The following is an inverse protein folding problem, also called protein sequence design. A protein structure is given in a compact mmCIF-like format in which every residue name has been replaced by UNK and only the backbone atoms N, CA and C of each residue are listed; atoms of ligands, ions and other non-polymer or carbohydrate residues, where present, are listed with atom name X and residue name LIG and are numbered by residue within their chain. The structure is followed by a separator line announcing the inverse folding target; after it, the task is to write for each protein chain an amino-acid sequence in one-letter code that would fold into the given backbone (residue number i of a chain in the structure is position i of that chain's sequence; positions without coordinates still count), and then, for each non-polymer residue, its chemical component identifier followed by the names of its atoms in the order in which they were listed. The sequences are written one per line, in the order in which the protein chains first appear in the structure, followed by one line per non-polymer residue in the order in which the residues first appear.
data_IF_693157546142
#
_entry.id   IF_693157546142
#
_cell.length_a   1.000
_cell.length_b   1.000
_cell.length_c   1.000
_cell.angle_alpha   90.00
_cell.angle_beta   90.00
_cell.angle_gamma   90.00
#
_symmetry.space_group_name_H-M   'P 1'
#
loop_
_entity.id
_entity.type
_entity.pdbx_description
1 polymer ?
#
# COMPACT_ATOMS: atom_id res chain seq x y z
N UNK A 1 32.94 1.67 13.68
CA UNK A 1 31.86 3.09 12.77
C UNK A 1 30.51 2.00 12.96
N UNK A 2 29.59 3.40 13.43
CA UNK A 2 28.22 3.30 13.72
C UNK A 2 27.03 2.35 12.15
N UNK A 3 26.43 1.57 13.27
CA UNK A 3 25.73 0.56 11.91
C UNK A 3 24.85 1.27 11.83
N UNK A 4 24.11 1.39 10.56
CA UNK A 4 23.42 2.18 9.50
C UNK A 4 21.86 1.40 10.47
N UNK A 5 21.26 2.90 10.85
CA UNK A 5 20.28 3.31 11.87
C UNK A 5 19.14 2.45 11.01
N UNK A 6 18.76 1.06 12.03
CA UNK A 6 17.68 0.45 11.94
C UNK A 6 15.99 0.90 11.75
N UNK A 7 15.61 0.55 11.06
CA UNK A 7 13.89 1.33 10.50
C UNK A 7 12.81 1.69 12.12
N UNK A 8 12.91 0.77 12.90
CA UNK A 8 12.81 0.34 14.30
C UNK A 8 13.19 1.60 14.89
N UNK A 9 14.47 1.98 14.96
CA UNK A 9 14.86 2.82 15.70
C UNK A 9 14.63 4.51 15.06
N UNK A 10 14.06 4.72 14.18
CA UNK A 10 13.82 5.57 13.12
C UNK A 10 12.36 6.05 13.61
N UNK A 11 11.47 5.47 14.09
CA UNK A 11 10.01 5.31 14.24
C UNK A 11 9.34 6.99 15.15
N UNK A 12 10.40 7.23 15.86
CA UNK A 12 9.99 8.23 16.61
C UNK A 12 9.35 9.65 16.23
N UNK A 13 8.27 9.86 16.35
CA UNK A 13 7.53 11.28 15.73
C UNK A 13 8.35 12.42 15.88
N UNK A 14 8.07 13.06 14.98
CA UNK A 14 9.02 14.73 15.32
C UNK A 14 8.52 15.11 16.23
N UNK A 15 9.55 16.22 16.88
CA UNK A 15 9.19 16.99 18.48
C UNK A 15 7.84 17.71 18.06
N UNK A 16 7.29 18.39 16.74
CA UNK A 16 5.86 19.30 17.29
C UNK A 16 4.97 18.42 17.44
N UNK A 17 4.89 16.96 16.62
CA UNK A 17 3.92 15.96 16.73
C UNK A 17 3.77 15.44 17.58
N UNK A 18 4.94 15.09 18.79
CA UNK A 18 5.08 14.83 19.97
C UNK A 18 4.81 15.57 21.35
N UNK A 19 4.98 17.32 21.01
CA UNK A 19 4.13 18.40 21.67
C UNK A 19 3.17 18.45 21.42
N UNK A 20 2.03 17.77 20.04
CA UNK A 20 0.83 18.04 19.95
C UNK A 20 0.18 16.63 20.85
N UNK A 21 0.94 15.64 20.45
CA UNK A 21 0.83 14.40 21.07
C UNK A 21 0.34 14.62 22.62
N UNK A 22 1.59 15.24 23.24
CA UNK A 22 1.72 15.39 24.86
C UNK A 22 0.71 16.75 25.28
N UNK A 23 0.36 17.32 24.70
CA UNK A 23 -1.07 17.89 24.91
C UNK A 23 -1.83 17.36 25.08
N UNK A 24 -2.17 16.49 23.97
CA UNK A 24 -3.89 15.32 24.14
C UNK A 24 -3.51 14.59 25.18
N UNK A 25 -1.99 14.28 25.46
CA UNK A 25 -2.09 13.15 27.12
C UNK A 25 -2.81 13.81 27.76
N UNK A 26 -2.24 15.14 28.91
CA UNK A 26 -2.12 15.95 29.17
C UNK A 26 -4.10 16.10 29.43
N UNK A 27 -4.43 16.42 28.65
CA UNK A 27 -6.07 16.08 28.05
C UNK A 27 -6.91 14.74 28.55
N UNK A 28 -5.76 13.78 28.27
CA UNK A 28 -6.87 12.51 28.77
C UNK A 28 -6.38 12.08 30.44
N UNK A 29 -5.28 12.65 30.99
CA UNK A 29 -5.40 12.91 32.43
C UNK A 29 -6.49 13.10 33.04
N UNK A 30 -7.37 14.06 32.52
CA UNK A 30 -8.25 14.47 33.21
C UNK A 30 -9.69 13.17 33.15
N UNK A 31 -9.66 11.94 32.99
CA UNK A 31 -10.40 10.98 33.05
C UNK A 31 -11.79 11.16 32.46
N UNK A 32 -11.91 11.87 31.56
CA UNK A 32 -13.32 12.01 30.72
C UNK A 32 -12.88 10.94 29.39
N UNK A 33 -13.53 10.45 29.14
CA UNK A 33 -13.44 9.42 27.97
C UNK A 33 -13.68 10.93 26.41
N UNK A 34 -13.03 10.71 25.78
CA UNK A 34 -13.35 11.46 24.42
C UNK A 34 -14.09 11.06 24.02
N UNK A 35 -15.57 11.94 23.67
CA UNK A 35 -16.71 11.25 22.80
C UNK A 35 -16.62 10.12 21.72
N UNK A 36 -17.62 9.08 21.69
CA UNK A 36 -16.99 8.45 20.50
C UNK A 36 -17.71 8.62 19.60
N UNK A 37 -17.01 8.29 18.09
CA UNK A 37 -17.59 8.48 16.81
C UNK A 37 -18.52 7.58 16.59
N UNK A 38 -20.27 7.95 16.40
CA UNK A 38 -20.89 6.43 15.87
C UNK A 38 -20.77 7.16 14.05
N UNK A 39 -20.96 5.85 13.54
CA UNK A 39 -21.49 6.13 12.87
C UNK A 39 -21.92 6.98 11.91
N UNK A 40 -23.54 6.79 12.44
CA UNK A 40 -24.54 7.99 12.02
C UNK A 40 -24.43 8.92 12.12
N UNK A 41 -23.28 9.81 13.47
CA UNK A 41 -23.31 11.04 13.37
C UNK A 41 -22.05 11.55 11.91
N UNK A 42 -21.34 10.50 11.99
CA UNK A 42 -20.53 10.88 10.55
C UNK A 42 -21.05 10.19 9.16
N UNK A 43 -22.08 9.76 8.64
CA UNK A 43 -22.80 9.80 7.89
C UNK A 43 -24.34 11.22 7.78
N UNK A 44 -24.53 11.49 8.97
CA UNK A 44 -25.19 12.85 8.92
C UNK A 44 -24.38 14.10 8.45
N UNK A 45 -23.30 13.57 8.95
CA UNK A 45 -22.34 15.47 8.88
C UNK A 45 -21.87 14.93 7.07
N UNK A 46 -22.00 13.55 6.55
CA UNK A 46 -21.44 13.55 5.21
C UNK A 46 -22.03 13.93 4.52
N UNK A 47 -23.55 13.95 4.69
CA UNK A 47 -24.62 14.39 3.97
C UNK A 47 -24.88 15.86 4.25
N UNK A 48 -24.66 16.43 4.87
CA UNK A 48 -24.62 17.87 5.15
C UNK A 48 -23.77 18.33 4.61
N UNK A 49 -22.18 17.87 4.32
CA UNK A 49 -21.38 18.66 3.77
C UNK A 49 -21.34 18.32 2.36
N UNK A 50 -21.94 17.52 1.40
CA UNK A 50 -22.23 17.42 0.34
C UNK A 50 -23.34 18.31 -0.10
N UNK A 51 -24.53 18.23 0.42
CA UNK A 51 -26.26 18.17 0.48
C UNK A 51 -26.62 17.25 -0.10
N UNK A 52 -26.20 16.13 -0.25
CA UNK A 52 -27.20 14.43 -0.60
C UNK A 52 -27.00 13.47 -0.02
N UNK A 53 -27.90 12.80 0.23
CA UNK A 53 -28.37 11.37 1.48
C UNK A 53 -28.52 10.39 0.25
N UNK A 54 -27.86 10.15 -0.98
CA UNK A 54 -28.26 8.76 -1.53
C UNK A 54 -26.38 8.29 -1.71
N UNK A 55 -26.17 7.93 -0.81
CA UNK A 55 -24.83 6.76 -0.91
C UNK A 55 -24.99 5.27 -2.15
N UNK A 56 -25.78 5.66 -2.85
CA UNK A 56 -26.26 4.31 -3.61
C UNK A 56 -26.20 2.73 -2.79
N UNK A 57 -26.55 1.91 -4.18
CA UNK A 57 -26.58 0.44 -3.54
C UNK A 57 -25.40 -0.32 -2.34
N UNK A 58 -26.21 -1.23 -2.00
CA UNK A 58 -24.88 -1.75 -1.27
C UNK A 58 -24.68 -1.35 0.56
N UNK A 59 -25.11 -1.95 2.00
CA UNK A 59 -24.91 -2.03 2.91
C UNK A 59 -23.41 -1.36 3.40
N UNK A 60 -23.16 -0.54 3.83
CA UNK A 60 -21.56 -0.15 4.42
C UNK A 60 -22.04 0.42 6.06
N UNK A 61 -23.12 0.20 6.80
CA UNK A 61 -23.32 1.14 8.22
C UNK A 61 -22.67 -0.62 9.39
N UNK A 62 -22.87 -1.46 8.68
CA UNK A 62 -22.39 -2.67 9.81
C UNK A 62 -20.72 -2.49 9.66
N UNK A 63 -19.67 -2.46 8.86
CA UNK A 63 -18.40 -2.47 8.60
C UNK A 63 -17.92 -1.35 8.85
N UNK A 64 -18.89 0.08 8.80
CA UNK A 64 -18.24 1.26 9.25
C UNK A 64 -18.72 1.34 11.02
N UNK A 65 -19.04 0.60 11.16
CA UNK A 65 -19.69 0.78 13.06
C UNK A 65 -18.64 -0.50 13.89
N UNK A 66 -18.48 -1.65 12.93
CA UNK A 66 -17.32 -2.30 13.50
C UNK A 66 -15.85 -1.79 13.49
N UNK A 67 -15.59 -0.76 12.32
CA UNK A 67 -14.56 -0.42 12.69
C UNK A 67 -14.15 0.42 13.06
N UNK A 68 -15.63 1.34 13.84
CA UNK A 68 -15.59 2.23 14.57
C UNK A 68 -15.19 1.94 15.77
N UNK A 69 -15.92 1.26 15.93
CA UNK A 69 -15.64 0.56 17.50
C UNK A 69 -14.28 -0.12 17.80
N UNK A 70 -13.92 -0.65 17.25
CA UNK A 70 -12.62 -1.40 17.15
C UNK A 70 -11.55 -0.19 17.31
N UNK A 71 -11.88 0.84 16.57
CA UNK A 71 -10.46 2.21 16.48
C UNK A 71 -10.91 2.70 18.25
N UNK A 72 -12.20 3.09 18.85
CA UNK A 72 -12.24 3.34 19.91
C UNK A 72 -11.64 2.38 20.85
N UNK A 73 -12.24 1.40 21.35
CA UNK A 73 -11.79 0.57 22.25
C UNK A 73 -10.33 0.37 22.07
N UNK A 74 -10.10 -0.29 20.91
CA UNK A 74 -8.91 -1.36 21.12
C UNK A 74 -7.10 -0.51 20.35
N UNK A 75 -8.02 0.10 19.41
CA UNK A 75 -6.97 1.14 18.51
C UNK A 75 -5.77 2.25 19.41
N UNK A 76 -5.91 2.31 20.23
CA UNK A 76 -5.44 3.71 21.32
C UNK A 76 -4.95 4.65 20.48
N UNK A 77 -5.75 5.50 19.68
CA UNK A 77 -5.58 6.78 19.33
C UNK A 77 -4.58 7.60 19.65
N UNK A 78 -4.05 8.16 19.47
CA UNK A 78 -3.87 9.62 19.97
C UNK A 78 -4.17 10.82 19.09
N UNK A 79 -3.90 11.99 19.52
CA UNK A 79 -5.00 12.84 18.87
C UNK A 79 -5.03 12.78 17.16
N UNK A 80 -3.99 12.72 16.72
CA UNK A 80 -3.78 12.62 15.36
C UNK A 80 -4.27 11.50 14.38
N UNK A 81 -4.02 10.66 15.29
CA UNK A 81 -4.90 9.63 14.87
C UNK A 81 -6.71 9.17 14.80
N UNK A 82 -7.00 10.31 15.93
CA UNK A 82 -8.40 10.04 15.92
C UNK A 82 -8.78 11.45 14.52
N UNK A 83 -8.08 12.30 15.12
CA UNK A 83 -8.61 13.77 13.76
C UNK A 83 -8.57 13.34 12.09
N UNK A 84 -6.90 12.07 11.68
CA UNK A 84 -7.12 11.44 10.79
C UNK A 84 -8.10 10.44 10.29
N UNK A 85 -8.47 9.56 11.59
CA UNK A 85 -9.58 8.50 11.35
C UNK A 85 -10.99 9.53 10.93
N UNK A 86 -11.36 10.51 11.41
CA UNK A 86 -12.57 10.92 11.30
C UNK A 86 -12.14 11.93 10.06
N UNK A 87 -11.28 12.23 9.83
CA UNK A 87 -10.85 13.05 8.00
C UNK A 87 -11.28 12.46 7.66
N UNK A 88 -10.31 10.87 7.44
CA UNK A 88 -10.55 9.68 6.26
C UNK A 88 -12.12 9.24 5.84
N UNK A 89 -12.62 9.03 7.35
CA UNK A 89 -14.20 8.42 6.96
C UNK A 89 -15.09 9.31 6.39
N UNK A 90 -14.99 11.09 7.10
CA UNK A 90 -16.20 11.57 6.23
C UNK A 90 -15.86 12.09 4.99
N UNK A 91 -14.24 11.93 4.62
CA UNK A 91 -13.81 11.68 2.58
C UNK A 91 -14.23 10.56 2.46
N UNK A 92 -14.23 9.55 2.86
CA UNK A 92 -14.82 7.99 2.02
C UNK A 92 -16.13 8.25 2.14
N UNK A 93 -16.76 8.74 2.84
CA UNK A 93 -18.81 9.01 2.69
C UNK A 93 -18.83 9.95 2.08
N UNK A 94 -18.29 11.31 1.61
CA UNK A 94 -18.11 12.36 0.86
C UNK A 94 -17.96 11.50 -0.33
N UNK A 95 -17.14 11.14 -0.67
CA UNK A 95 -16.78 10.34 -2.15
C UNK A 95 -17.64 9.59 -2.30
N UNK A 96 -18.06 8.58 -1.71
CA UNK A 96 -19.06 7.54 -1.93
C UNK A 96 -20.62 8.53 -2.59
N UNK A 97 -21.13 9.67 -1.81
CA UNK A 97 -22.34 10.50 -2.11
C UNK A 97 -22.06 11.03 -3.49
N UNK A 98 -20.64 11.53 -3.88
CA UNK A 98 -20.92 12.37 -5.24
C UNK A 98 -20.03 11.38 -6.39
N UNK A 99 -19.74 10.02 -5.72
CA UNK A 99 -19.38 9.34 -7.38
C UNK A 99 -21.28 8.32 -7.25
N UNK A 100 -22.09 8.52 -6.42
CA UNK A 100 -23.26 8.15 -6.50
C UNK A 100 -23.99 9.40 -7.18
N UNK A 101 -23.91 10.75 -6.98
CA UNK A 101 -24.70 11.70 -7.70
C UNK A 101 -24.18 11.42 -9.48
N UNK A 102 -22.62 11.34 -9.73
CA UNK A 102 -21.95 11.63 -10.55
C UNK A 102 -22.62 10.22 -11.70
N UNK A 103 -22.73 9.06 -10.91
CA UNK A 103 -23.29 8.12 -11.97
C UNK A 103 -25.09 8.47 -12.09
N UNK A 104 -25.58 8.77 -11.73
CA UNK A 104 -26.72 9.42 -11.33
C UNK A 104 -26.63 10.13 -13.16
N UNK A 105 -25.90 11.88 -12.71
CA UNK A 105 -25.38 12.56 -14.17
C UNK A 105 -25.16 11.77 -15.32
N UNK A 106 -24.16 10.74 -15.03
CA UNK A 106 -23.54 10.11 -16.29
C UNK A 106 -24.11 8.66 -15.86
N UNK A 107 -24.56 8.46 -16.83
CA UNK A 107 -25.55 6.98 -16.98
C UNK A 107 -24.73 5.83 -17.74
N UNK A 108 -23.81 6.70 -18.97
CA UNK A 108 -22.60 6.22 -19.45
C UNK A 108 -21.35 5.57 -18.36
N UNK A 109 -21.06 5.99 -17.56
CA UNK A 109 -20.51 5.29 -16.64
C UNK A 109 -20.55 3.60 -16.40
N UNK A 110 -22.24 3.26 -16.21
CA UNK A 110 -22.43 2.32 -15.97
C UNK A 110 -22.13 1.17 -17.21
N UNK A 111 -22.07 1.83 -18.32
CA UNK A 111 -21.48 0.90 -19.82
C UNK A 111 -20.48 0.66 -20.10
N UNK A 112 -19.48 1.46 -19.04
CA UNK A 112 -18.14 0.96 -19.28
C UNK A 112 -17.86 -0.47 -18.88
N UNK A 113 -17.01 -1.13 -19.66
CA UNK A 113 -16.65 -2.67 -19.50
C UNK A 113 -15.45 -2.79 -19.00
N UNK A 114 -14.65 -3.89 -18.07
CA UNK A 114 -14.15 -4.20 -17.67
C UNK A 114 -13.32 -5.23 -17.91
N UNK A 115 -12.38 -5.37 -18.72
CA UNK A 115 -11.97 -6.38 -19.95
C UNK A 115 -10.90 -6.96 -19.07
N UNK A 116 -11.10 -8.24 -18.97
CA UNK A 116 -9.64 -8.82 -19.02
C UNK A 116 -8.80 -8.02 -18.12
N UNK A 117 -8.93 -7.57 -16.68
CA UNK A 117 -8.05 -6.67 -15.92
C UNK A 117 -7.18 -7.81 -15.39
N UNK A 118 -5.79 -7.21 -15.07
CA UNK A 118 -4.71 -7.95 -14.83
C UNK A 118 -4.72 -7.37 -13.22
N UNK A 119 -4.65 -8.53 -12.41
CA UNK A 119 -3.89 -8.79 -10.90
C UNK A 119 -2.46 -9.04 -10.63
N UNK A 120 -2.55 -7.67 -9.88
CA UNK A 120 -1.02 -8.20 -9.31
C UNK A 120 -0.91 -8.77 -7.74
N UNK A 121 -1.06 -10.06 -7.30
CA UNK A 121 -0.81 -10.90 -6.58
C UNK A 121 0.46 -11.06 -5.74
N UNK A 122 0.39 -11.66 -4.30
CA UNK A 122 1.44 -12.18 -3.63
C UNK A 122 1.96 -11.31 -2.61
N UNK A 123 2.77 -11.92 -1.50
CA UNK A 123 3.13 -11.48 -0.43
C UNK A 123 3.59 -10.06 -0.47
N UNK A 124 2.79 -8.83 0.84
CA UNK A 124 3.49 -7.91 0.48
C UNK A 124 5.06 -7.70 0.40
N UNK A 125 5.39 -7.02 -0.24
CA UNK A 125 7.14 -6.42 -0.21
C UNK A 125 7.69 -7.63 -0.81
N UNK A 126 6.76 -8.34 -1.99
CA UNK A 126 7.66 -9.22 -3.19
C UNK A 126 7.81 -8.93 -4.48
N UNK A 127 7.67 -7.24 -4.26
CA UNK A 127 8.28 -6.27 -5.38
C UNK A 127 6.84 -6.22 -6.41
N UNK A 128 5.74 -6.14 -5.85
CA UNK A 128 4.37 -6.54 -6.42
C UNK A 128 4.52 -4.23 -7.01
N UNK A 129 4.70 -3.66 -6.51
CA UNK A 129 4.59 -2.18 -6.45
C UNK A 129 5.55 -2.02 -7.81
N UNK A 130 7.03 -1.90 -7.98
CA UNK A 130 7.84 -2.23 -8.62
C UNK A 130 6.91 -2.61 -10.30
N UNK A 131 6.35 -3.80 -9.82
CA UNK A 131 5.75 -4.42 -11.12
C UNK A 131 4.38 -3.51 -11.47
N UNK A 132 3.61 -3.11 -10.62
CA UNK A 132 2.57 -2.03 -10.98
C UNK A 132 2.66 -0.97 -11.59
N UNK A 133 3.77 -0.08 -10.91
CA UNK A 133 4.76 1.25 -12.10
C UNK A 133 4.78 0.88 -13.32
N UNK A 134 5.36 -0.17 -13.63
CA UNK A 134 5.94 -0.56 -14.63
C UNK A 134 5.35 -1.43 -15.78
N UNK A 135 4.16 -1.80 -15.33
CA UNK A 135 2.96 -2.70 -16.11
C UNK A 135 2.07 -1.14 -16.46
N UNK A 136 1.81 -0.57 -15.89
CA UNK A 136 1.42 0.78 -15.89
C UNK A 136 1.48 2.06 -16.48
N UNK A 137 3.16 1.83 -16.99
CA UNK A 137 3.87 2.54 -17.91
C UNK A 137 3.62 2.15 -19.56
N UNK A 138 3.13 1.23 -19.77
CA UNK A 138 2.19 1.11 -21.21
C UNK A 138 1.09 1.79 -20.93
N UNK A 139 1.41 2.73 -22.77
CA UNK A 139 -0.01 3.12 -23.38
C UNK A 139 -1.02 2.30 -23.18
N UNK A 140 -1.24 1.28 -23.41
CA UNK A 140 -2.44 0.59 -23.57
C UNK A 140 -2.99 0.29 -22.32
N UNK A 141 -2.51 0.09 -21.41
CA UNK A 141 -2.83 -0.36 -19.60
C UNK A 141 -2.78 0.86 -18.87
N UNK A 142 -3.69 0.79 -18.02
CA UNK A 142 -3.86 1.90 -16.75
C UNK A 142 -3.93 1.46 -15.32
N UNK A 143 -3.41 1.99 -14.37
CA UNK A 143 -4.00 1.56 -13.28
C UNK A 143 -4.58 3.10 -12.47
N UNK A 144 -5.20 2.91 -11.41
CA UNK A 144 -6.05 4.07 -10.64
C UNK A 144 -4.94 4.97 -9.82
N UNK A 145 -4.83 5.94 -10.41
CA UNK A 145 -3.85 6.86 -9.97
C UNK A 145 -4.28 7.27 -8.55
N UNK A 146 -3.35 7.59 -7.52
CA UNK A 146 -3.64 8.20 -5.86
C UNK A 146 -4.48 9.48 -5.93
N UNK A 147 -4.34 10.27 -6.80
CA UNK A 147 -5.16 11.83 -7.25
C UNK A 147 -6.49 11.25 -7.40
N UNK A 148 -6.81 10.09 -8.43
CA UNK A 148 -7.85 9.93 -8.94
C UNK A 148 -8.88 9.29 -8.03
N UNK A 149 -8.44 7.83 -7.38
CA UNK A 149 -8.66 7.47 -5.71
C UNK A 149 -9.24 8.57 -4.70
N UNK A 150 -8.30 9.59 -4.39
CA UNK A 150 -8.50 10.01 -3.46
C UNK A 150 -9.79 11.40 -3.77
N UNK A 151 -9.58 11.91 -5.08
CA UNK A 151 -11.21 12.30 -4.89
C UNK A 151 -11.40 11.95 -6.37
N UNK A 152 -12.50 11.24 -6.35
CA UNK A 152 -12.79 10.35 -7.74
C UNK A 152 -14.17 11.49 -8.39
N UNK A 153 -14.54 12.38 -7.70
CA UNK A 153 -15.40 13.41 -8.55
C UNK A 153 -15.05 14.50 -8.77
N UNK A 154 -14.75 15.41 -9.82
CA UNK A 154 -15.99 14.97 -10.71
C UNK A 154 -15.75 13.48 -11.74
N UNK A 155 -16.11 12.96 -12.50
CA UNK A 155 -16.23 12.22 -13.23
C UNK A 155 -15.11 12.36 -14.99
N UNK A 156 -15.53 13.86 -14.70
CA UNK A 156 -15.23 14.86 -16.28
C UNK A 156 -13.11 14.93 -15.63
N UNK A 157 -12.79 15.65 -17.07
CA UNK A 157 -11.68 16.03 -16.57
C UNK A 157 -11.38 17.70 -16.14
N UNK A 158 -12.47 17.92 -15.71
CA UNK A 158 -12.61 19.10 -14.99
C UNK A 158 -11.93 19.03 -13.62
N UNK A 159 -11.28 20.11 -13.35
CA UNK A 159 -10.08 20.57 -11.98
C UNK A 159 -9.64 19.40 -11.71
N UNK A 160 -8.56 18.79 -12.54
CA UNK A 160 -7.88 17.55 -12.47
C UNK A 160 -6.45 18.68 -12.31
N UNK A 161 -6.29 19.68 -12.77
CA UNK A 161 -4.79 20.02 -11.66
C UNK A 161 -5.03 20.31 -10.51
N UNK A 162 -6.42 20.83 -9.62
CA UNK A 162 -6.37 20.45 -8.53
C UNK A 162 -6.48 19.75 -8.05
N UNK A 163 -7.01 18.87 -8.20
CA UNK A 163 -7.30 17.50 -7.55
C UNK A 163 -5.53 16.81 -7.23
N UNK A 164 -4.54 16.66 -8.32
CA UNK A 164 -3.33 16.36 -8.50
C UNK A 164 -3.04 17.55 -7.36
N UNK A 165 -2.75 18.58 -7.35
CA UNK A 165 -2.03 19.38 -6.15
C UNK A 165 -2.92 19.03 -5.08
N UNK A 166 -4.06 19.38 -4.72
CA UNK A 166 -4.72 18.51 -3.59
C UNK A 166 -4.11 17.49 -2.83
N UNK A 167 -4.00 16.59 -3.65
CA UNK A 167 -3.28 14.89 -3.46
C UNK A 167 -2.12 14.84 -3.38
N UNK A 168 -1.21 15.56 -4.00
CA UNK A 168 0.44 16.25 -3.78
C UNK A 168 0.65 16.72 -2.24
N UNK A 169 -0.34 17.77 -2.00
CA UNK A 169 -0.28 18.17 -0.39
C UNK A 169 -0.33 17.32 0.51
N UNK A 170 -1.64 16.48 0.10
CA UNK A 170 -1.97 15.30 0.99
C UNK A 170 -0.40 14.14 1.30
N UNK A 171 -0.39 14.02 0.33
CA UNK A 171 1.17 13.41 -0.20
C UNK A 171 1.78 13.83 1.20
N UNK A 172 2.37 15.10 1.08
CA UNK A 172 3.73 15.74 1.70
C UNK A 172 3.21 15.56 2.98
N UNK A 173 1.85 16.06 3.18
CA UNK A 173 1.83 16.18 5.03
C UNK A 173 2.09 14.58 5.43
N UNK A 174 1.62 13.55 4.80
CA UNK A 174 1.57 12.16 4.86
C UNK A 174 2.80 11.70 5.60
N UNK A 175 4.16 12.23 4.46
CA UNK A 175 5.46 12.24 4.93
C UNK A 175 6.11 12.78 5.36
N UNK A 176 5.37 13.87 5.90
CA UNK A 176 5.82 15.10 7.65
C UNK A 176 5.87 14.09 8.50
N UNK A 177 4.53 13.82 8.18
CA UNK A 177 4.29 12.52 9.36
C UNK A 177 4.67 11.43 9.91
N UNK A 178 4.89 10.79 8.76
CA UNK A 178 6.00 9.29 8.73
C UNK A 178 6.71 9.57 7.34
N UNK A 179 8.08 10.35 7.85
CA UNK A 179 9.12 10.75 7.23
C UNK A 179 9.70 9.25 6.61
N UNK A 180 10.14 7.96 7.57
CA UNK A 180 10.25 7.18 7.43
C UNK A 180 9.87 6.17 5.96
N UNK A 181 8.28 6.70 5.65
CA UNK A 181 7.68 5.60 4.87
C UNK A 181 8.21 5.61 3.75
N UNK A 182 8.48 7.05 3.51
CA UNK A 182 8.76 7.44 1.83
C UNK A 182 10.06 6.50 1.45
N UNK A 183 10.69 5.58 2.38
CA UNK A 183 11.58 5.05 1.97
C UNK A 183 11.57 3.92 2.03
N UNK A 184 9.88 3.39 2.16
CA UNK A 184 9.61 2.13 2.38
C UNK A 184 8.33 2.00 1.45
N UNK A 185 7.40 2.63 1.10
CA UNK A 185 6.98 2.59 -0.03
C UNK A 185 7.05 4.10 -0.94
N UNK A 186 6.74 3.76 -2.16
CA UNK A 186 6.62 4.85 -3.21
C UNK A 186 5.29 6.09 -2.65
N UNK A 187 5.19 7.23 -2.65
CA UNK A 187 4.12 8.12 -2.45
C UNK A 187 4.31 8.83 -3.23
N UNK A 188 3.27 9.24 -4.29
CA UNK A 188 2.81 10.69 -5.46
C UNK A 188 1.38 10.23 -5.87
N UNK A 189 1.12 11.85 -6.10
CA UNK A 189 -0.58 11.97 -6.44
C UNK A 189 -0.63 11.22 -7.70
N UNK A 190 0.50 11.27 -8.85
CA UNK A 190 0.49 10.30 -9.79
C UNK A 190 0.74 9.19 -10.03
N UNK A 191 1.04 8.24 -8.91
CA UNK A 191 1.48 6.98 -8.56
C UNK A 191 0.46 6.21 -8.29
N UNK A 192 0.57 4.90 -8.98
CA UNK A 192 -0.58 3.87 -9.36
C UNK A 192 -1.02 3.57 -7.45
N UNK A 193 -2.17 3.57 -7.46
CA UNK A 193 -2.98 2.93 -6.30
C UNK A 193 -3.15 1.65 -5.89
N UNK A 194 -3.00 1.21 -4.92
CA UNK A 194 -3.78 -0.12 -4.56
C UNK A 194 -5.14 0.04 -4.54
N UNK A 195 -5.74 -1.59 -4.98
CA UNK A 195 -7.29 -1.66 -4.78
C UNK A 195 -7.56 -1.62 -3.48
N UNK A 196 -7.16 -1.98 -2.59
CA UNK A 196 -7.76 -1.50 -0.99
C UNK A 196 -8.60 -0.15 -0.68
N UNK A 197 -8.14 0.98 -1.67
CA UNK A 197 -8.44 2.29 -1.46
C UNK A 197 -9.50 2.26 -1.88
N UNK A 198 -9.73 1.42 -3.57
CA UNK A 198 -11.04 1.62 -3.97
C UNK A 198 -12.08 0.63 -3.41
N UNK A 199 -12.19 0.09 -2.48
CA UNK A 199 -13.13 -1.05 -1.21
C UNK A 199 -13.40 0.01 -0.26
N UNK A 200 -12.24 0.80 0.20
CA UNK A 200 -12.54 1.69 1.38
C UNK A 200 -14.06 2.23 1.35
N UNK A 201 -14.61 2.75 0.53
CA UNK A 201 -16.10 3.15 0.43
C UNK A 201 -17.34 1.81 0.76
N UNK A 202 -16.59 1.01 0.93
CA UNK A 202 -17.64 -0.33 1.60
C UNK A 202 -17.23 -0.23 3.09
N UNK A 203 -16.43 0.07 3.63
CA UNK A 203 -15.38 -0.32 4.41
C UNK A 203 -15.13 -1.68 4.75
N UNK A 204 -15.06 -2.54 3.81
CA UNK A 204 -14.48 -3.88 4.28
C UNK A 204 -12.85 -3.65 3.19
N UNK A 205 -11.90 -3.14 3.54
CA UNK A 205 -10.87 -3.42 3.42
C UNK A 205 -9.84 -3.48 4.26
N UNK A 206 -8.55 -4.21 4.11
CA UNK A 206 -7.59 -4.75 5.00
C UNK A 206 -6.77 -3.10 5.01
N UNK A 207 -7.24 -2.10 4.48
CA UNK A 207 -6.07 -0.97 4.46
C UNK A 207 -6.14 -0.80 6.05
N UNK A 208 -7.43 -1.13 6.95
CA UNK A 208 -7.90 -0.30 8.05
C UNK A 208 -7.11 -1.10 9.54
N UNK A 209 -6.90 -2.18 9.15
CA UNK A 209 -5.83 -3.22 9.88
C UNK A 209 -4.48 -3.02 9.56
N UNK A 210 -4.41 -2.27 8.38
CA UNK A 210 -2.77 -1.75 8.07
C UNK A 210 -2.32 -0.61 8.62
N UNK A 211 -3.69 -0.17 8.95
CA UNK A 211 -3.53 1.58 9.34
C UNK A 211 -3.39 1.40 11.12
N UNK A 212 -4.46 0.97 11.89
CA UNK A 212 -4.91 1.19 12.88
C UNK A 212 -4.41 -0.52 13.57
N UNK A 213 -4.80 -0.36 15.11
CA UNK A 213 -4.57 -1.60 15.60
C UNK A 213 -6.04 -2.13 15.71
N UNK A 214 -6.79 -2.85 15.24
CA UNK A 214 -8.40 -3.34 15.05
C UNK A 214 -8.33 -4.61 14.87
N UNK A 215 -7.83 -5.69 16.56
CA UNK A 215 -8.34 -6.68 16.07
C UNK A 215 -9.71 -7.49 15.46
N UNK A 216 -10.64 -6.89 16.63
CA UNK A 216 -11.96 -7.25 16.47
C UNK A 216 -12.90 -6.39 15.06
N UNK A 217 -12.10 -5.35 14.60
CA UNK A 217 -12.69 -5.80 13.12
C UNK A 217 -12.37 -6.45 11.84
N UNK A 218 -11.08 -6.86 12.05
CA UNK A 218 -9.97 -8.13 11.25
C UNK A 218 -10.53 -8.73 11.62
N UNK A 219 -10.93 -9.25 12.56
CA UNK A 219 -12.16 -10.41 12.87
C UNK A 219 -13.26 -10.82 12.05
N UNK A 220 -13.95 -9.90 12.23
CA UNK A 220 -15.00 -9.59 11.42
C UNK A 220 -14.89 -9.75 9.89
N UNK A 221 -14.05 -8.70 9.57
CA UNK A 221 -13.63 -8.88 7.66
C UNK A 221 -13.15 -10.00 7.67
N UNK A 222 -12.42 -10.70 8.06
CA UNK A 222 -12.31 -12.37 7.49
C UNK A 222 -13.24 -13.32 7.44
N UNK A 223 -14.46 -12.83 8.17
CA UNK A 223 -15.59 -13.77 7.72
C UNK A 223 -16.58 -13.06 6.82
N UNK A 224 -16.29 -12.30 6.41
CA UNK A 224 -17.40 -11.70 5.51
C UNK A 224 -17.04 -11.74 4.32
N UNK A 225 -18.25 -11.85 3.26
CA UNK A 225 -18.07 -12.00 1.84
C UNK A 225 -17.83 -10.93 1.41
N UNK A 226 -16.32 -10.73 0.23
CA UNK A 226 -16.13 -9.76 -0.33
C UNK A 226 -17.09 -9.31 -1.79
N UNK A 227 -17.82 -10.12 -2.26
CA UNK A 227 -18.30 -9.63 -2.85
C UNK A 227 -18.91 -8.20 -3.66
N UNK A 228 -19.65 -7.88 -2.75
CA UNK A 228 -20.26 -6.58 -2.28
C UNK A 228 -19.05 -5.32 -2.64
N UNK A 229 -17.83 -5.75 -2.38
CA UNK A 229 -16.79 -5.11 -1.82
C UNK A 229 -16.36 -4.78 -3.83
N UNK A 230 -15.84 -5.87 -3.92
CA UNK A 230 -15.52 -6.00 -5.28
C UNK A 230 -16.73 -5.44 -6.65
N UNK A 231 -17.60 -6.01 -6.34
CA UNK A 231 -18.87 -4.76 -6.74
C UNK A 231 -18.63 -2.94 -7.01
N UNK A 232 -18.71 -2.91 -5.83
CA UNK A 232 -17.96 -1.63 -6.06
C UNK A 232 -16.61 -1.19 -6.44
N UNK A 233 -15.30 -2.10 -6.19
CA UNK A 233 -13.98 -1.71 -6.55
C UNK A 233 -14.76 -1.71 -7.97
N UNK A 234 -15.74 -2.66 -8.72
CA UNK A 234 -15.90 -2.54 -10.80
C UNK A 234 -16.33 -1.10 -11.10
N UNK A 235 -17.50 -0.65 -10.08
CA UNK A 235 -18.01 0.05 -10.22
C UNK A 235 -16.87 1.62 -10.25
N UNK A 236 -16.38 1.71 -9.38
CA UNK A 236 -15.11 2.60 -9.06
C UNK A 236 -13.95 2.59 -10.55
N UNK A 237 -13.58 1.37 -10.80
CA UNK A 237 -12.95 1.23 -12.43
C UNK A 237 -13.85 1.75 -13.15
N UNK A 238 -15.34 1.54 -13.68
CA UNK A 238 -15.85 2.08 -14.35
C UNK A 238 -15.85 3.70 -14.32
N UNK A 239 -15.84 4.21 -13.31
CA UNK A 239 -16.38 5.66 -13.01
C UNK A 239 -14.86 6.13 -13.42
N UNK A 240 -13.41 5.80 -13.19
CA UNK A 240 -12.52 6.36 -13.43
C UNK A 240 -11.91 6.09 -15.80
N UNK A 241 -13.08 4.72 -15.94
CA UNK A 241 -12.77 4.64 -17.11
C UNK A 241 -13.42 5.69 -18.22
N UNK A 242 -14.65 6.49 -17.85
CA UNK A 242 -15.48 6.82 -18.43
C UNK A 242 -14.89 7.95 -19.31
N UNK A 243 -14.43 8.96 -18.79
CA UNK A 243 -13.35 9.71 -19.47
C UNK A 243 -11.55 9.92 -19.98
N UNK A 244 -11.72 8.27 -19.61
CA UNK A 244 -9.49 7.68 -20.00
C UNK A 244 -10.09 6.03 -20.05
N UNK A 245 -10.48 5.75 -21.27
CA UNK A 245 -10.35 4.47 -21.68
C UNK A 245 -9.18 3.86 -21.88
N UNK A 246 -9.45 2.74 -21.58
CA UNK A 246 -8.05 1.77 -21.38
C UNK A 246 -8.69 0.56 -21.85
N UNK A 247 -7.03 -0.29 -22.67
CA UNK A 247 -7.32 -1.41 -22.77
C UNK A 247 -7.67 -2.60 -21.94
N UNK A 248 -6.36 -2.16 -20.62
CA UNK A 248 -6.29 -3.53 -19.53
C UNK A 248 -6.38 -2.63 -18.22
N UNK A 249 -6.87 -2.71 -17.83
CA UNK A 249 -6.46 -2.32 -16.05
C UNK A 249 -5.45 -3.04 -15.31
N UNK A 250 -4.47 -2.79 -14.69
CA UNK A 250 -3.43 -3.22 -14.11
C UNK A 250 -3.56 -2.93 -12.44
N UNK A 251 -4.01 -3.70 -11.77
CA UNK A 251 -5.31 -3.55 -10.35
C UNK A 251 -3.61 -4.68 -9.25
N UNK A 252 -3.69 -3.97 -8.64
CA UNK A 252 -3.01 -4.50 -7.18
C UNK A 252 -3.49 -4.37 -5.44
N UNK A 253 -3.58 -5.02 -5.22
CA UNK A 253 -3.52 -5.41 -3.72
C UNK A 253 -3.44 -6.36 -2.83
N UNK A 254 -2.93 -6.92 -1.78
CA UNK A 254 -2.63 -7.97 -1.20
C UNK A 254 -3.94 -8.61 -1.00
N UNK A 255 -5.42 -7.89 -0.86
CA UNK A 255 -6.29 -8.47 -0.57
C UNK A 255 -7.12 -9.62 -1.60
N UNK A 256 -6.39 -9.16 -2.64
CA UNK A 256 -6.47 -10.22 -3.96
C UNK A 256 -6.50 -11.62 -3.75
N UNK A 257 -5.53 -11.78 -2.70
CA UNK A 257 -5.23 -13.79 -2.59
C UNK A 257 -6.21 -13.81 -2.14
N UNK A 258 -6.63 -13.13 -0.79
CA UNK A 258 -7.67 -13.35 0.33
C UNK A 258 -8.83 -13.52 -0.23
N UNK A 259 -9.50 -12.98 -1.03
CA UNK A 259 -10.48 -12.93 -1.70
C UNK A 259 -10.55 -12.88 -3.34
N UNK A 260 -9.67 -14.35 -3.69
CA UNK A 260 -9.74 -14.51 -4.85
C UNK A 260 -10.97 -15.10 -5.65
N UNK A 261 -11.87 -15.97 -4.86
CA UNK A 261 -13.32 -16.45 -5.15
C UNK A 261 -14.17 -14.93 -5.70
N UNK A 262 -14.09 -14.28 -4.50
CA UNK A 262 -15.07 -13.32 -4.22
C UNK A 262 -14.78 -12.64 -5.50
N UNK A 263 -13.62 -12.44 -6.10
CA UNK A 263 -13.14 -11.16 -6.55
C UNK A 263 -13.35 -11.69 -8.50
N UNK A 264 -13.22 -13.21 -8.41
CA UNK A 264 -13.40 -14.18 -9.62
C UNK A 264 -14.90 -14.00 -10.42
N UNK A 265 -15.46 -13.95 -9.63
CA UNK A 265 -17.36 -13.70 -9.56
C UNK A 265 -18.08 -12.45 -9.84
N UNK A 266 -16.37 -11.35 -9.78
CA UNK A 266 -17.37 -10.27 -10.79
C UNK A 266 -16.02 -10.05 -11.68
N UNK A 267 -15.04 -10.66 -11.76
CA UNK A 267 -14.56 -10.50 -13.14
C UNK A 267 -13.54 -11.86 -13.32
N UNK A 268 -14.99 -12.58 -14.23
CA UNK A 268 -14.46 -14.13 -14.36
C UNK A 268 -13.51 -14.29 -15.30
N UNK A 269 -12.67 -13.19 -16.11
CA UNK A 269 -11.68 -13.25 -17.07
C UNK A 269 -10.69 -12.47 -16.40
N UNK A 270 -10.85 -12.42 -15.27
CA UNK A 270 -9.13 -11.61 -14.75
C UNK A 270 -8.37 -12.43 -15.18
N UNK A 271 -6.98 -11.83 -15.10
CA UNK A 271 -5.64 -12.34 -15.48
C UNK A 271 -4.70 -11.95 -13.91
N UNK A 272 -3.49 -12.94 -13.72
CA UNK A 272 -2.75 -13.02 -12.84
C UNK A 272 -1.48 -12.43 -13.02
N UNK A 273 -0.82 -11.83 -12.32
CA UNK A 273 0.87 -12.22 -11.99
C UNK A 273 0.90 -12.17 -10.35
N UNK A 274 1.44 -13.10 -10.00
CA UNK A 274 1.44 -13.64 -8.69
C UNK A 274 3.28 -13.39 -8.62
N UNK A 275 3.59 -11.95 -7.72
CA UNK A 275 5.35 -12.26 -7.36
C UNK A 275 5.64 -12.96 -6.24
N UNK A 276 7.03 -13.70 -6.26
CA UNK A 276 7.11 -14.60 -5.39
C UNK A 276 8.48 -14.51 -4.53
N UNK A 277 8.21 -14.03 -2.97
CA UNK A 277 9.66 -14.21 -2.23
C UNK A 277 9.47 -14.74 -1.21
N UNK A 278 10.76 -14.90 -0.55
CA UNK A 278 10.87 -15.57 0.88
C UNK A 278 9.99 -15.18 1.77
N UNK A 279 9.18 -16.00 2.66
CA UNK A 279 8.25 -15.34 3.63
C UNK A 279 8.81 -15.09 4.38
N UNK A 280 10.21 -15.02 4.63
CA UNK A 280 11.22 -14.69 6.38
C UNK A 280 11.66 -13.29 5.86
N UNK A 281 12.27 -12.76 4.27
CA UNK A 281 12.24 -11.58 4.65
C UNK A 281 10.50 -10.39 4.07
N UNK A 282 9.83 -11.15 4.10
CA UNK A 282 8.87 -10.66 3.44
C UNK A 282 7.66 -10.38 4.60
N UNK A 283 7.94 -11.24 5.89
CA UNK A 283 7.22 -10.72 7.16
C UNK A 283 8.07 -9.59 7.58
N UNK A 284 8.90 -9.86 8.06
CA UNK A 284 10.17 -8.92 8.62
C UNK A 284 9.79 -7.08 8.17
N UNK A 285 9.68 -7.17 6.87
CA UNK A 285 9.36 -6.07 6.29
C UNK A 285 8.34 -5.45 6.01
N UNK A 286 7.30 -6.17 6.42
CA UNK A 286 5.66 -5.66 5.82
C UNK A 286 5.56 -5.56 7.79
N UNK A 287 6.27 -6.39 8.45
CA UNK A 287 6.12 -6.13 10.02
C UNK A 287 6.48 -4.50 10.54
N UNK A 288 7.27 -4.24 9.73
CA UNK A 288 8.37 -2.94 10.00
C UNK A 288 7.21 -1.69 9.35
N UNK A 289 6.72 -2.04 8.07
CA UNK A 289 5.59 -1.17 7.41
C UNK A 289 4.65 -0.76 8.13
N UNK A 290 4.00 -2.36 9.08
CA UNK A 290 2.80 -2.03 9.44
C UNK A 290 3.21 -1.35 11.21
N UNK A 291 4.15 -1.72 11.28
CA UNK A 291 4.45 -0.64 13.01
C UNK A 291 4.67 1.17 12.41
N UNK A 292 5.82 1.17 11.55
CA UNK A 292 5.89 2.81 10.81
C UNK A 292 4.23 3.61 10.99
N UNK A 293 3.50 2.87 9.92
CA UNK A 293 1.94 3.24 9.76
C UNK A 293 0.95 3.52 11.03
N UNK A 294 1.09 2.33 11.62
CA UNK A 294 0.36 2.44 13.16
C UNK A 294 0.89 3.33 14.34
N UNK A 295 2.23 3.40 14.40
CA UNK A 295 2.67 4.50 14.89
C UNK A 295 2.47 6.19 14.60
N UNK A 296 2.22 6.40 13.47
CA UNK A 296 1.93 7.69 13.17
C UNK A 296 0.55 8.28 13.82
N UNK A 297 -0.33 6.80 14.23
CA UNK A 297 -1.53 7.44 14.55
C UNK A 297 -1.76 6.70 16.25
N UNK A 298 -0.90 6.39 16.65
CA UNK A 298 -1.22 5.87 17.93
C UNK A 298 0.12 5.61 18.45
N UNK A 299 0.73 5.66 19.92
CA UNK A 299 1.26 5.57 20.76
C UNK A 299 2.02 4.41 21.42
N UNK A 300 0.89 3.59 21.13
CA UNK A 300 0.63 2.38 21.48
C UNK A 300 1.37 0.90 20.70
N UNK A 301 1.55 1.33 19.34
CA UNK A 301 1.94 0.21 18.22
C UNK A 301 3.26 -0.20 18.98
N UNK A 302 2.68 -1.96 18.61
CA UNK A 302 4.50 -2.78 18.92
C UNK A 302 4.20 -3.73 17.82
N UNK A 303 5.96 -3.32 17.77
CA UNK A 303 6.04 -4.10 16.47
C UNK A 303 6.34 -5.71 16.81
N UNK A 304 6.39 -6.30 18.18
CA UNK A 304 6.35 -8.07 18.04
C UNK A 304 4.77 -8.21 17.98
N UNK A 305 4.11 -7.31 18.49
CA UNK A 305 2.70 -7.75 18.03
C UNK A 305 1.91 -7.42 16.59
N UNK A 306 2.23 -6.39 15.81
CA UNK A 306 2.66 -6.17 14.70
C UNK A 306 2.91 -7.34 13.77
N UNK A 307 3.98 -8.17 14.29
CA UNK A 307 4.70 -9.25 13.24
C UNK A 307 3.67 -10.85 13.27
N UNK A 308 3.86 -10.88 14.78
CA UNK A 308 2.90 -11.90 15.02
C UNK A 308 1.58 -12.27 13.99
N UNK A 309 0.60 -10.86 14.36
CA UNK A 309 -0.35 -10.68 13.17
C UNK A 309 -0.16 -10.54 11.90
N UNK A 310 0.93 -10.38 11.52
CA UNK A 310 1.48 -10.80 9.96
C UNK A 310 1.84 -12.49 9.18
N UNK A 311 2.83 -12.59 10.22
CA UNK A 311 3.05 -13.97 10.02
C UNK A 311 1.73 -14.59 9.72
N UNK A 312 0.52 -14.21 10.90
CA UNK A 312 -0.63 -14.89 11.19
C UNK A 312 -1.77 -14.67 10.28
N UNK A 313 -1.77 -13.72 9.62
CA UNK A 313 -2.39 -13.40 8.36
C UNK A 313 -1.88 -13.80 7.26
N UNK A 314 -0.72 -13.59 6.94
CA UNK A 314 -0.47 -13.88 5.73
C UNK A 314 0.41 -15.31 5.11
N UNK A 315 0.29 -16.43 6.26
CA UNK A 315 0.08 -17.54 5.98
C UNK A 315 -1.38 -18.06 5.96
N UNK A 316 -1.89 -17.77 6.70
CA UNK A 316 -3.55 -18.11 6.53
C UNK A 316 -4.00 -17.86 4.93
N UNK A 317 -3.63 -16.88 4.49
CA UNK A 317 -4.21 -15.93 3.41
C UNK A 317 -3.12 -16.97 1.88
N UNK A 318 -1.84 -16.90 2.32
CA UNK A 318 -1.32 -17.92 1.12
C UNK A 318 -1.83 -19.09 1.00
N UNK A 319 -2.27 -19.89 2.30
CA UNK A 319 -2.69 -21.10 2.28
C UNK A 319 -3.83 -21.30 1.44
N UNK A 320 -4.72 -20.38 2.20
CA UNK A 320 -6.29 -20.30 1.18
C UNK A 320 -5.98 -19.92 -0.68
N UNK A 321 -5.54 -19.01 -0.84
CA UNK A 321 -4.79 -18.74 -2.09
C UNK A 321 -4.25 -19.57 -2.69
N UNK A 322 -3.61 -20.40 -2.18
CA UNK A 322 -2.72 -21.43 -3.26
C UNK A 322 -3.51 -22.90 -3.92
N UNK A 323 -4.63 -23.03 -2.82
CA UNK A 323 -5.86 -23.79 -2.81
C UNK A 323 -6.97 -23.38 -3.88
N UNK A 324 -6.97 -22.07 -3.77
CA UNK A 324 -8.05 -21.60 -4.76
C UNK A 324 -7.40 -20.81 -6.14
N UNK A 325 -6.38 -21.00 -6.05
CA UNK A 325 -5.54 -20.65 -7.44
C UNK A 325 -5.31 -21.87 -8.36
N UNK A 326 -5.25 -22.76 -7.60
CA UNK A 326 -5.01 -24.25 -8.58
C UNK A 326 -6.32 -24.62 -9.07
N UNK A 327 -7.40 -23.90 -8.98
CA UNK A 327 -8.58 -23.62 -10.30
C UNK A 327 -8.09 -23.29 -11.31
N UNK A 328 -7.80 -22.48 -11.02
CA UNK A 328 -7.59 -21.64 -12.31
C UNK A 328 -6.84 -22.19 -13.20
N UNK A 329 -7.09 -21.87 -14.71
CA UNK A 329 -5.86 -22.23 -15.67
C UNK A 329 -4.78 -21.39 -15.80
N UNK A 330 -3.49 -22.50 -16.26
CA UNK A 330 -2.40 -21.95 -16.15
C UNK A 330 -2.31 -20.66 -17.19
N UNK A 331 -2.92 -20.62 -18.44
CA UNK A 331 -2.86 -19.53 -18.98
C UNK A 331 -3.08 -17.98 -18.38
N UNK A 332 -3.96 -18.14 -16.95
CA UNK A 332 -4.36 -17.00 -16.33
C UNK A 332 -3.34 -16.25 -15.60
N UNK A 333 -2.24 -16.43 -15.10
CA UNK A 333 -1.67 -16.33 -13.91
C UNK A 333 0.09 -17.04 -14.22
N UNK A 334 0.82 -15.60 -14.60
CA UNK A 334 1.85 -15.49 -14.25
C UNK A 334 2.56 -15.60 -13.17
N UNK A 335 3.51 -16.65 -12.86
CA UNK A 335 4.65 -16.41 -11.92
C UNK A 335 6.14 -15.86 -11.95
N UNK A 336 6.15 -14.92 -11.29
CA UNK A 336 7.44 -13.76 -11.27
C UNK A 336 8.60 -13.92 -9.99
N UNK A 337 9.36 -14.53 -10.11
CA UNK A 337 10.40 -14.62 -9.22
C UNK A 337 10.98 -12.76 -8.43
N UNK A 338 10.46 -12.55 -7.29
CA UNK A 338 11.34 -11.23 -7.25
C UNK A 338 13.09 -10.54 -7.31
N UNK A 339 13.55 -11.52 -6.98
CA UNK A 339 15.27 -11.84 -7.63
C UNK A 339 15.41 -11.41 -8.86
N UNK A 340 14.57 -12.38 -9.56
CA UNK A 340 14.61 -11.93 -11.33
C UNK A 340 14.19 -10.44 -10.94
N UNK A 341 12.55 -9.87 -10.79
CA UNK A 341 12.38 -8.81 -10.86
C UNK A 341 13.03 -7.58 -10.62
N UNK A 342 14.03 -7.41 -9.50
CA UNK A 342 14.81 -6.59 -8.97
C UNK A 342 15.97 -6.53 -9.85
N UNK A 343 16.65 -7.85 -10.12
CA UNK A 343 17.94 -7.78 -10.94
C UNK A 343 17.56 -7.34 -12.42
N UNK A 344 16.56 -7.84 -13.15
CA UNK A 344 16.26 -7.73 -14.58
C UNK A 344 14.84 -7.32 -14.70
N UNK A 345 14.33 -6.17 -14.47
CA UNK A 345 12.97 -5.78 -14.43
C UNK A 345 12.27 -5.81 -15.70
N UNK A 346 12.98 -5.73 -17.02
CA UNK A 346 12.76 -5.69 -18.18
C UNK A 346 12.33 -7.31 -19.21
N UNK A 347 13.52 -8.06 -18.67
CA UNK A 347 13.01 -9.37 -18.89
C UNK A 347 12.11 -10.10 -18.23
N UNK A 348 11.82 -9.92 -16.69
CA UNK A 348 10.35 -9.94 -16.28
C UNK A 348 8.91 -9.56 -17.01
N UNK A 349 9.09 -8.38 -17.18
CA UNK A 349 7.81 -7.89 -18.13
C UNK A 349 7.92 -8.71 -19.74
N UNK A 350 9.02 -8.83 -20.22
CA UNK A 350 9.03 -9.66 -21.46
C UNK A 350 8.18 -10.99 -20.78
N UNK A 351 8.74 -11.40 -20.02
CA UNK A 351 8.21 -13.23 -19.65
C UNK A 351 6.47 -12.91 -19.38
N UNK A 352 6.33 -11.86 -18.65
CA UNK A 352 4.37 -11.51 -18.84
C UNK A 352 3.99 -11.42 -19.54
N UNK A 353 4.20 -10.55 -20.98
CA UNK A 353 3.94 -10.34 -22.30
C UNK A 353 3.63 -11.74 -22.93
N UNK A 354 4.90 -12.49 -22.84
CA UNK A 354 5.17 -13.44 -23.95
C UNK A 354 3.90 -14.19 -22.93
N UNK A 355 3.84 -14.51 -21.59
CA UNK A 355 2.83 -15.74 -21.35
C UNK A 355 0.89 -15.33 -21.61
N UNK A 356 1.11 -13.78 -21.68
CA UNK A 356 -0.71 -13.71 -22.31
C UNK A 356 -0.50 -13.49 -23.35
N UNK A 357 0.79 -13.44 -24.21
CA UNK A 357 0.37 -13.29 -26.03
C UNK A 357 0.29 -11.92 -25.81
N UNK A 358 0.99 -10.86 -25.14
CA UNK A 358 0.56 -9.63 -25.42
C UNK A 358 2.01 -9.31 -26.09
N UNK A 359 2.18 -8.47 -27.02
CA UNK A 359 3.23 -7.51 -27.64
C UNK A 359 3.86 -6.08 -27.12
N UNK A 360 4.90 -6.29 -26.11
CA UNK A 360 5.74 -5.45 -25.81
C UNK A 360 6.12 -4.32 -26.80
N UNK A 361 5.11 -3.17 -27.18
CA UNK A 361 5.80 -2.04 -27.63
C UNK A 361 6.81 -1.15 -27.32
N UNK A 362 8.06 -0.92 -28.49
CA UNK A 362 8.94 -0.42 -28.30
C UNK A 362 8.81 1.48 -27.66
N UNK A 363 7.41 1.67 -27.51
CA UNK A 363 7.52 3.03 -26.77
C UNK A 363 7.22 2.46 -25.15
N UNK A 364 6.56 1.47 -24.54
CA UNK A 364 6.28 0.76 -23.52
C UNK A 364 7.37 0.49 -22.94
N UNK A 365 8.45 -0.15 -23.81
CA UNK A 365 9.74 -0.47 -23.14
C UNK A 365 11.00 0.31 -22.46
N UNK A 366 10.53 1.50 -23.74
CA UNK A 366 11.36 2.76 -23.45
C UNK A 366 11.08 3.25 -22.10
N UNK A 367 9.70 3.52 -22.02
CA UNK A 367 8.74 4.38 -20.85
C UNK A 367 9.49 3.45 -19.58
N UNK A 368 9.51 1.74 -19.02
CA UNK A 368 9.58 1.06 -18.27
C UNK A 368 10.84 1.44 -18.06
N UNK A 369 12.03 1.84 -18.81
CA UNK A 369 13.90 1.17 -18.78
C UNK A 369 14.27 2.51 -18.20
N UNK A 370 13.33 4.17 -18.73
CA UNK A 370 13.17 5.30 -18.32
C UNK A 370 12.87 5.32 -17.10
N UNK A 371 11.66 4.41 -15.97
CA UNK A 371 11.76 4.35 -14.63
C UNK A 371 12.25 3.66 -13.96
N UNK A 372 13.30 2.21 -14.32
CA UNK A 372 14.21 1.81 -14.21
C UNK A 372 15.38 2.70 -13.67
N UNK A 373 15.71 3.59 -14.52
CA UNK A 373 17.16 4.02 -14.16
C UNK A 373 16.88 5.59 -13.60
N UNK A 374 15.63 5.67 -13.09
CA UNK A 374 15.23 6.73 -11.83
C UNK A 374 15.53 6.30 -10.99
N UNK A 375 14.80 4.68 -10.64
CA UNK A 375 14.75 4.43 -9.33
C UNK A 375 16.18 3.99 -9.12
N UNK A 376 16.68 3.42 -10.06
CA UNK A 376 18.08 2.60 -9.26
C UNK A 376 19.02 3.82 -8.58
N UNK A 377 18.88 5.26 -9.25
CA UNK A 377 19.64 6.47 -9.17
C UNK A 377 19.60 6.74 -7.34
N UNK A 378 17.87 6.40 -6.49
CA UNK A 378 17.53 6.64 -5.47
C UNK A 378 18.04 5.44 -4.64
N UNK A 379 18.72 4.27 -5.04
CA UNK A 379 18.66 2.90 -4.08
C UNK A 379 20.13 3.67 -3.14
N UNK A 380 20.06 4.46 -2.81
CA UNK A 380 21.34 4.41 -1.34
C UNK A 380 20.93 4.42 -0.16
N UNK A 381 19.97 3.76 0.13
CA UNK A 381 19.44 3.35 1.41
C UNK A 381 19.02 1.42 1.86
N UNK A 382 19.98 0.80 2.38
CA UNK A 382 20.05 -0.35 2.82
C UNK A 382 19.49 -0.87 3.69
N UNK A 383 17.89 -0.52 4.02
CA UNK A 383 17.20 -1.00 4.70
C UNK A 383 17.76 -2.59 5.31
N UNK A 384 18.34 -3.22 6.18
CA UNK A 384 18.40 -4.38 6.64
C UNK A 384 17.06 -4.77 7.20
N UNK A 385 16.42 -5.67 7.09
CA UNK A 385 15.27 -6.52 8.66
C UNK A 385 15.76 -7.81 8.80
N UNK A 386 15.15 -7.55 10.46
CA UNK A 386 16.21 -8.92 10.80
C UNK A 386 14.56 -9.14 11.65
N UNK A 387 14.14 -10.49 11.33
CA UNK A 387 13.04 -11.07 12.05
C UNK A 387 13.49 -11.03 13.58
N UNK A 388 14.65 -11.09 14.04
CA UNK A 388 14.87 -11.11 15.39
C UNK A 388 14.72 -9.77 16.25
N UNK A 389 14.39 -8.34 15.60
CA UNK A 389 14.30 -7.42 16.53
C UNK A 389 12.54 -7.41 16.47
N UNK A 390 11.98 -8.39 15.50
CA UNK A 390 10.39 -8.42 16.11
C UNK A 390 10.66 -9.85 17.23
N UNK A 391 11.28 -10.31 17.54
CA UNK A 391 11.20 -11.84 18.55
C UNK A 391 10.50 -12.72 17.96
N UNK A 392 11.14 -12.99 16.66
CA UNK A 392 10.56 -14.28 15.67
C UNK A 392 12.17 -15.25 15.19
N UNK A 393 11.53 -16.09 15.32
CA UNK A 393 13.00 -16.74 14.48
C UNK A 393 12.76 -17.63 12.54
N UNK A 394 13.50 -17.55 12.14
CA UNK A 394 13.13 -17.73 10.44
C UNK A 394 12.36 -19.32 10.41
N UNK A 395 12.73 -19.89 11.51
CA UNK A 395 12.05 -21.10 11.54
C UNK A 395 10.89 -21.55 11.46
N UNK A 396 10.27 -20.64 12.16
CA UNK A 396 8.33 -20.32 12.97
C UNK A 396 7.95 -20.14 11.67
N UNK A 397 8.84 -18.96 10.70
CA UNK A 397 8.03 -18.25 9.67
C UNK A 397 8.21 -19.55 8.55
N UNK A 398 9.01 -20.20 8.03
CA UNK A 398 8.79 -21.04 7.25
C UNK A 398 8.04 -22.03 7.39
N UNK A 399 7.88 -22.49 8.82
CA UNK A 399 6.70 -23.46 9.23
C UNK A 399 5.52 -23.08 8.52
N UNK A 400 5.43 -21.85 9.30
CA UNK A 400 3.71 -21.48 9.04
C UNK A 400 3.70 -21.14 7.62
N UNK A 401 4.38 -20.93 6.54
CA UNK A 401 4.21 -21.11 5.37
C UNK A 401 4.81 -22.02 4.34
N UNK A 402 4.88 -23.56 5.45
CA UNK A 402 5.40 -24.63 4.78
C UNK A 402 5.28 -25.03 3.51
N UNK A 403 3.56 -25.46 3.12
CA UNK A 403 3.30 -25.59 1.62
C UNK A 403 3.60 -24.39 0.41
N UNK A 404 3.73 -23.29 0.64
CA UNK A 404 4.46 -22.18 -0.25
C UNK A 404 5.53 -22.44 -0.07
N UNK A 405 6.37 -22.47 0.88
CA UNK A 405 7.57 -22.63 0.76
C UNK A 405 8.50 -23.83 0.22
N UNK A 406 7.59 -25.17 0.27
CA UNK A 406 7.52 -26.50 -0.58
C UNK A 406 7.53 -26.15 -2.15
N UNK A 407 6.23 -25.43 -2.62
CA UNK A 407 6.20 -25.71 -3.72
C UNK A 407 6.96 -24.31 -4.87
N UNK A 408 7.77 -23.28 -4.13
CA UNK A 408 8.00 -22.41 -4.97
C UNK A 408 9.64 -22.64 -4.39
N UNK A 409 10.01 -23.53 -3.76
CA UNK A 409 11.64 -24.15 -3.54
C UNK A 409 12.58 -22.85 -2.30
N UNK A 410 11.60 -22.32 -1.42
CA UNK A 410 11.94 -21.95 -0.40
C UNK A 410 12.87 -22.33 0.67
N UNK A 411 14.10 -22.08 1.31
CA UNK A 411 14.60 -22.94 2.32
C UNK A 411 15.19 -22.32 3.51
N UNK A 412 15.80 -22.46 4.47
CA UNK A 412 16.39 -22.27 5.63
C UNK A 412 17.50 -22.04 5.26
N UNK A 413 17.93 -22.14 4.01
CA UNK A 413 19.63 -21.81 3.67
C UNK A 413 19.29 -20.59 2.87
N UNK A 414 18.54 -20.27 2.56
CA UNK A 414 18.40 -18.88 1.97
C UNK A 414 18.09 -17.51 3.23
N UNK A 415 17.94 -18.22 4.28
CA UNK A 415 18.24 -17.20 5.19
C UNK A 415 19.70 -17.03 6.33
N UNK A 416 20.60 -17.91 5.11
CA UNK A 416 21.93 -18.07 6.16
C UNK A 416 23.06 -17.56 4.97
N UNK A 417 22.50 -17.47 4.00
CA UNK A 417 23.58 -16.90 2.88
C UNK A 417 23.66 -15.29 2.63
N UNK A 418 23.80 -14.55 3.84
CA UNK A 418 23.30 -13.26 3.85
C UNK A 418 24.57 -12.39 5.16
N UNK A 419 25.31 -13.53 5.72
CA UNK A 419 26.53 -12.53 6.07
C UNK A 419 27.47 -12.74 5.04
N UNK A 420 27.50 -10.89 4.72
CA UNK A 420 28.38 -10.36 4.23
C UNK A 420 29.95 -10.65 4.78
N UNK A 421 30.46 -10.92 3.62
CA UNK A 421 32.13 -11.15 4.27
C UNK A 421 32.40 -9.39 4.93
N UNK A 422 33.08 -9.79 6.28
CA UNK A 422 33.26 -8.54 7.17
C UNK A 422 34.60 -7.80 5.90
N UNK A 423 34.42 -6.74 5.44
CA UNK A 423 35.84 -6.30 4.67
C UNK A 423 36.45 -5.89 5.58
N UNK A 424 37.14 -6.73 6.43
CA UNK A 424 38.59 -6.08 7.25
C UNK A 424 39.78 -6.80 6.28
N UNK A 425 40.11 -6.53 5.34
CA UNK A 425 41.49 -6.59 4.66
C UNK A 425 41.31 -6.02 3.39
N UNK A 426 43.00 -5.04 3.01
CA UNK A 426 42.81 -4.26 1.99
C UNK A 426 42.45 -2.95 2.01
N UNK A 427 42.80 -2.02 3.12
CA UNK A 427 43.58 -0.42 2.80
C UNK A 427 45.06 -0.44 3.35
N UNK A 428 45.41 0.38 2.68
CA UNK A 428 47.40 0.65 3.74
C UNK A 428 46.69 2.07 4.34
N UNK A 429 47.47 1.59 5.96
CA UNK A 429 48.01 2.66 6.59
C UNK A 429 48.20 3.93 6.22
N UNK A 430 47.48 4.73 6.07
CA UNK A 430 47.59 6.23 5.59
C UNK A 430 48.00 7.03 7.17
N UNK A 431 49.34 7.31 7.74
CA UNK A 431 50.01 8.50 8.44
C UNK A 431 50.00 9.99 7.10
N UNK A 432 49.25 10.77 7.88
CA UNK A 432 50.01 12.37 7.76
C UNK A 432 48.52 13.21 8.01
N UNK A 433 48.78 14.38 9.04
CA UNK A 433 48.08 15.43 9.13
C UNK A 433 47.83 16.18 8.02
N UNK A 434 47.07 16.73 7.95
CA UNK A 434 47.19 17.87 6.91
C UNK A 434 46.43 19.43 7.94
N UNK A 435 46.47 20.05 7.74
CA UNK A 435 45.67 21.45 8.45
C UNK A 435 44.78 21.98 7.79
N UNK A 436 43.82 22.46 8.13
CA UNK A 436 42.23 23.01 7.78
C UNK A 436 43.39 24.73 7.46
N UNK A 437 43.46 25.42 6.60
CA UNK A 437 43.31 26.98 6.09
C UNK A 437 44.03 26.86 5.12
N UNK A 438 42.95 27.17 3.83
CA UNK A 438 42.92 28.04 2.67
C UNK A 438 41.44 27.89 1.64
N UNK A 439 40.82 29.04 1.30
CA UNK A 439 40.74 29.25 0.47
C UNK A 439 38.39 29.28 0.68
N UNK A 440 38.67 30.58 1.41
CA UNK A 440 37.96 31.49 1.14
C UNK A 440 37.98 32.88 0.22
N UNK A 441 37.11 33.14 -0.73
CA UNK A 441 37.84 34.00 -1.67
C UNK A 441 37.33 34.03 -3.08
N UNK A 442 36.75 34.70 -4.14
CA UNK A 442 36.56 34.64 -5.49
C UNK A 442 35.53 33.39 -5.98
N UNK A 443 34.56 34.61 -7.10
CA UNK A 443 34.10 35.64 -7.74
C UNK A 443 32.90 35.48 -7.47
N UNK A 444 31.90 36.68 -6.69
CA UNK A 444 30.80 37.22 -7.51
C UNK A 444 31.11 38.36 -8.45
N UNK A 445 30.40 38.31 -9.88
CA UNK A 445 29.77 40.08 -10.40
C UNK A 445 30.01 39.83 -12.15
N UNK A 446 29.59 40.91 -12.71
CA UNK A 446 27.81 41.16 -12.71
C UNK A 446 27.22 41.12 -13.87
N UNK A 447 26.40 41.12 -14.25
CA UNK A 447 24.84 42.11 -14.89
C UNK A 447 25.14 42.25 -16.52
N UNK A 448 24.27 41.58 -16.98
CA UNK A 448 23.14 42.50 -17.84
C UNK A 448 22.06 41.36 -17.93
#
# INVERSE_FOLDING_TARGET
MNAPATTLQQTRPLLPVRLLNGCGALLKKTRIPGPRMLAVDLIETAKQRCGLDDFGRGDFFEALSRLLESCYSEAQLNLIGKIALRTNVLHTLSSRLLMERDRQLYPNIRRQEIREPLFIVGLPRSGTSLLHILLAADPEHRSPLMWEVMTPSPPTLDDEKRRIRRATQSCNYFNWLAPTFRYVHAVGAELPQECVRLMTPTFMSDQFDTMYYVPSYRAWFFRQDLRPAYQYHRRFLQHLQFMRPTRRWVLKAPTHMFALSAMLSVYPDALFVQTHRTPVEAMASVSSLITILRSAFSDAADPVTACREAIQYWSETMEKFLQERDRLASARICDIDYNQLRCDPIDAIRRIYGHFGWSLSREAECRMRALTAGQMRRKHGNHRYDLSQFGFAPREVLTAFGSYCERFGFSSSDSEGFRVPSLDSQFPKRGKRFDAAAFAATNIEPTT
#
